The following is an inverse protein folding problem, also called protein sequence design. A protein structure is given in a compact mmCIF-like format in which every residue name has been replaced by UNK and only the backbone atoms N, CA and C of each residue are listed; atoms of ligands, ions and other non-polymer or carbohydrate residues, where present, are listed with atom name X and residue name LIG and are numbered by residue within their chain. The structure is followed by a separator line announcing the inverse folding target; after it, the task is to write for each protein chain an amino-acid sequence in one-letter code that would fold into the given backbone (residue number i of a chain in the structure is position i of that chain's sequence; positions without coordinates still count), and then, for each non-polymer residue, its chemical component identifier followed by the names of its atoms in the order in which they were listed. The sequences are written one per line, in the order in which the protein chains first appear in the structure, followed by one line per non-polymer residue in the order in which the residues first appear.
data_IF_594560554569
#
_entry.id   IF_594560554569
#
_cell.length_a   1.000
_cell.length_b   1.000
_cell.length_c   1.000
_cell.angle_alpha   90.00
_cell.angle_beta   90.00
_cell.angle_gamma   90.00
#
_symmetry.space_group_name_H-M   'P 1'
#
loop_
_entity.id
_entity.type
_entity.pdbx_description
1 polymer ?
#
# COMPACT_ATOMS: atom_id res chain seq x y z
N UNK A 1 36.89 2.56 -2.15
CA UNK A 1 38.31 2.58 -1.39
C UNK A 1 38.24 1.66 -1.06
N UNK A 2 37.76 0.86 0.38
CA UNK A 2 37.52 0.04 1.55
C UNK A 2 37.47 -1.40 0.58
N UNK A 3 36.41 -1.17 -0.67
CA UNK A 3 36.64 -2.59 -1.32
C UNK A 3 37.85 -3.24 -2.09
N UNK A 4 38.34 -2.18 -2.81
CA UNK A 4 39.68 -2.23 -3.75
C UNK A 4 41.10 -2.62 -2.53
N UNK A 5 40.65 -2.33 -1.03
CA UNK A 5 41.87 -2.87 0.21
C UNK A 5 41.12 -4.15 0.37
N UNK A 6 39.77 -4.48 0.57
CA UNK A 6 39.82 -5.63 1.05
C UNK A 6 40.06 -6.70 0.23
N UNK A 7 39.98 -6.43 -1.08
CA UNK A 7 40.49 -7.45 -2.66
C UNK A 7 41.27 -7.33 -2.21
N UNK A 8 42.38 -6.67 -2.07
CA UNK A 8 44.00 -6.50 -1.70
C UNK A 8 44.84 -7.35 -0.73
N UNK A 9 44.07 -7.05 0.67
CA UNK A 9 44.38 -7.70 1.71
C UNK A 9 43.97 -9.45 1.54
N UNK A 10 42.50 -9.54 0.64
CA UNK A 10 42.28 -11.19 0.23
C UNK A 10 43.69 -11.56 -0.84
N UNK A 11 44.25 -11.36 -1.89
CA UNK A 11 45.31 -11.31 -2.53
C UNK A 11 46.51 -11.74 -1.88
N UNK A 12 47.01 -11.13 -0.86
CA UNK A 12 47.71 -10.53 -0.22
C UNK A 12 47.89 -11.83 1.36
N UNK A 13 46.73 -12.56 1.69
CA UNK A 13 46.32 -13.72 2.27
C UNK A 13 46.80 -15.09 1.69
N UNK A 14 46.31 -15.06 0.35
CA UNK A 14 46.73 -15.91 -0.41
C UNK A 14 47.89 -16.42 -0.97
N UNK A 15 48.74 -15.25 -0.99
CA UNK A 15 49.97 -15.46 -1.45
C UNK A 15 51.12 -15.98 -0.10
N UNK A 16 50.32 -15.14 1.30
CA UNK A 16 51.07 -15.33 2.58
C UNK A 16 51.09 -17.04 2.28
N UNK A 17 49.90 -17.89 2.52
CA UNK A 17 49.17 -18.97 2.96
C UNK A 17 49.95 -20.14 1.56
N UNK A 18 50.56 -19.30 0.91
CA UNK A 18 51.10 -20.51 -0.50
C UNK A 18 52.31 -20.55 0.13
N UNK A 19 53.13 -19.21 0.27
CA UNK A 19 54.60 -19.27 0.59
C UNK A 19 54.70 -19.77 1.79
N UNK A 20 53.90 -19.70 2.67
CA UNK A 20 53.90 -20.54 3.94
C UNK A 20 53.66 -22.03 3.99
N UNK A 21 53.05 -22.66 2.77
CA UNK A 21 52.69 -23.73 2.47
C UNK A 21 54.38 -24.45 1.71
N UNK A 22 54.83 -23.60 0.91
CA UNK A 22 56.22 -24.08 0.42
C UNK A 22 56.81 -24.22 1.41
N UNK A 23 57.11 -22.84 2.50
CA UNK A 23 58.21 -23.20 2.95
C UNK A 23 57.89 -24.50 4.61
N UNK A 24 56.86 -24.61 4.65
CA UNK A 24 56.72 -26.24 5.01
C UNK A 24 57.22 -27.17 5.23
N UNK A 25 56.44 -27.45 2.93
CA UNK A 25 57.12 -28.59 2.25
C UNK A 25 58.61 -28.41 2.34
N UNK A 26 59.51 -27.27 2.28
CA UNK A 26 60.70 -27.43 2.19
C UNK A 26 61.81 -27.71 3.74
N UNK A 27 61.15 -26.92 4.83
CA UNK A 27 60.96 -27.35 6.52
C UNK A 27 60.90 -29.31 6.53
N UNK A 28 59.82 -29.98 5.83
CA UNK A 28 59.85 -31.15 6.28
C UNK A 28 60.77 -32.19 5.54
N UNK A 29 60.92 -31.45 4.16
CA UNK A 29 62.00 -31.90 3.62
C UNK A 29 63.48 -32.02 4.16
N UNK A 30 64.09 -30.53 4.46
CA UNK A 30 65.37 -30.42 5.16
C UNK A 30 65.17 -31.61 6.66
N UNK A 31 64.10 -31.94 6.83
CA UNK A 31 64.49 -32.01 8.43
C UNK A 31 64.42 -34.20 8.60
N UNK A 32 64.63 -34.27 6.89
CA UNK A 32 64.33 -35.81 6.96
C UNK A 32 63.26 -36.51 7.21
N UNK A 33 61.88 -35.87 7.24
CA UNK A 33 60.91 -36.22 7.94
C UNK A 33 59.77 -36.68 6.51
N UNK A 34 60.46 -36.68 5.18
CA UNK A 34 59.84 -36.55 3.70
C UNK A 34 60.57 -37.65 3.35
N UNK A 35 60.37 -38.81 3.14
CA UNK A 35 61.31 -40.05 2.72
C UNK A 35 60.70 -39.51 0.93
N UNK A 36 61.64 -39.24 0.21
CA UNK A 36 61.55 -39.07 -1.04
C UNK A 36 61.38 -39.75 -2.30
N UNK A 37 62.08 -41.01 -1.87
CA UNK A 37 61.93 -42.01 -3.26
C UNK A 37 59.97 -42.71 -2.96
N UNK A 38 59.19 -42.26 -1.87
CA UNK A 38 58.03 -42.67 -1.25
C UNK A 38 56.46 -41.62 -2.20
N UNK A 39 57.40 -40.25 -2.49
CA UNK A 39 56.16 -39.38 -3.18
C UNK A 39 56.36 -39.18 -4.67
N UNK A 40 55.25 -39.96 -4.88
CA UNK A 40 55.02 -39.80 -6.47
C UNK A 40 54.65 -39.06 -7.05
N UNK A 41 54.52 -38.55 -7.95
CA UNK A 41 54.05 -37.19 -9.07
C UNK A 41 52.90 -36.81 -8.83
N UNK A 42 52.30 -38.05 -8.52
CA UNK A 42 50.71 -38.17 -9.23
C UNK A 42 50.24 -37.86 -7.35
N UNK A 43 50.90 -37.47 -6.53
CA UNK A 43 50.63 -37.36 -4.88
C UNK A 43 51.03 -36.00 -4.89
N UNK A 44 51.87 -35.26 -5.21
CA UNK A 44 51.65 -33.43 -5.38
C UNK A 44 51.00 -33.20 -6.13
N UNK A 45 50.57 -33.59 -7.57
CA UNK A 45 49.82 -32.89 -8.28
C UNK A 45 47.96 -32.81 -8.06
N UNK A 46 47.88 -34.28 -6.83
CA UNK A 46 46.41 -34.46 -6.57
C UNK A 46 46.23 -33.46 -5.83
N UNK A 47 47.50 -33.18 -4.41
CA UNK A 47 47.42 -31.82 -3.60
C UNK A 47 46.93 -30.71 -4.57
N UNK A 48 47.84 -30.36 -5.33
CA UNK A 48 47.80 -29.15 -6.47
C UNK A 48 46.12 -28.81 -7.10
N UNK A 49 46.04 -29.94 -7.36
CA UNK A 49 44.34 -29.81 -8.04
C UNK A 49 43.46 -29.58 -6.88
N UNK A 50 43.43 -30.26 -5.38
CA UNK A 50 42.70 -29.85 -4.27
C UNK A 50 42.68 -28.41 -3.78
N UNK A 51 44.09 -27.94 -3.68
CA UNK A 51 44.23 -26.38 -3.45
C UNK A 51 43.43 -25.20 -4.36
N UNK A 52 43.66 -25.78 -6.21
CA UNK A 52 43.37 -25.08 -6.50
C UNK A 52 41.44 -24.90 -6.57
N UNK A 53 40.88 -26.18 -6.68
CA UNK A 53 39.71 -26.19 -6.13
C UNK A 53 38.87 -26.04 -4.98
N UNK A 54 39.69 -26.16 -4.00
CA UNK A 54 38.93 -24.54 -2.81
C UNK A 54 39.41 -23.42 -3.26
N UNK A 55 40.36 -22.93 -3.41
CA UNK A 55 40.32 -21.49 -4.09
C UNK A 55 38.99 -20.99 -4.89
N UNK A 56 38.92 -22.19 -5.69
CA UNK A 56 37.81 -22.03 -7.03
C UNK A 56 36.75 -21.98 -6.30
N UNK A 57 36.22 -22.88 -5.42
CA UNK A 57 34.86 -23.32 -4.35
C UNK A 57 34.92 -21.61 -3.69
N UNK A 58 35.60 -21.00 -2.65
CA UNK A 58 35.68 -20.01 -2.08
C UNK A 58 35.70 -18.74 -2.79
N UNK A 59 35.82 -18.84 -3.69
CA UNK A 59 35.80 -17.12 -4.87
C UNK A 59 34.01 -17.66 -5.59
N UNK A 60 33.49 -18.59 -5.77
CA UNK A 60 32.29 -19.22 -6.17
C UNK A 60 31.49 -18.42 -4.78
N UNK A 61 31.41 -19.21 -3.44
CA UNK A 61 30.95 -18.79 -2.52
C UNK A 61 30.69 -17.62 -2.08
N UNK A 62 31.71 -16.78 -2.36
CA UNK A 62 31.64 -15.43 -2.17
C UNK A 62 31.33 -14.79 -3.53
N UNK A 63 30.66 -15.33 -4.62
CA UNK A 63 30.30 -14.26 -5.10
C UNK A 63 28.87 -14.96 -5.54
N UNK A 64 28.50 -16.10 -4.93
CA UNK A 64 26.80 -16.43 -4.51
C UNK A 64 26.52 -15.61 -3.32
N UNK A 65 27.26 -15.50 -2.49
CA UNK A 65 27.03 -14.14 -1.26
C UNK A 65 26.35 -12.85 -1.72
N UNK A 66 27.68 -12.36 -2.87
CA UNK A 66 26.86 -10.86 -3.56
C UNK A 66 25.75 -11.19 -4.55
N UNK A 67 25.60 -12.09 -4.88
CA UNK A 67 24.75 -12.27 -5.65
C UNK A 67 23.29 -11.88 -5.04
N UNK A 68 23.11 -13.13 -3.90
CA UNK A 68 22.12 -13.11 -2.57
C UNK A 68 21.59 -11.68 -2.08
N UNK A 69 22.96 -10.89 -1.74
CA UNK A 69 22.88 -9.64 -1.50
C UNK A 69 22.25 -8.64 -2.50
N UNK A 70 22.61 -9.10 -3.72
CA UNK A 70 22.12 -7.80 -4.62
C UNK A 70 20.47 -8.27 -5.00
N UNK A 71 20.61 -9.38 -5.11
CA UNK A 71 19.03 -10.08 -5.05
C UNK A 71 17.77 -9.57 -3.97
N UNK A 72 18.60 -9.51 -3.03
CA UNK A 72 17.86 -8.86 -1.70
C UNK A 72 17.32 -7.66 -1.70
N UNK A 73 18.40 -7.01 -1.91
CA UNK A 73 18.11 -5.17 -2.60
C UNK A 73 17.07 -4.76 -3.80
N UNK A 74 17.21 -5.98 -4.68
CA UNK A 74 16.03 -5.84 -5.19
C UNK A 74 14.87 -5.74 -5.51
N UNK A 75 14.76 -6.95 -4.74
CA UNK A 75 13.49 -7.57 -3.69
C UNK A 75 12.86 -6.18 -2.73
N UNK A 76 13.55 -5.43 -2.19
CA UNK A 76 13.40 -4.43 -1.78
C UNK A 76 13.14 -3.26 -1.80
N UNK A 77 13.48 -2.89 -3.11
CA UNK A 77 13.44 -1.98 -4.22
C UNK A 77 12.10 -2.08 -4.85
N UNK A 78 11.59 -3.02 -5.23
CA UNK A 78 10.37 -3.96 -5.67
C UNK A 78 9.64 -3.86 -4.97
N UNK A 79 9.63 -4.10 -3.82
CA UNK A 79 8.41 -3.76 -2.83
C UNK A 79 8.04 -2.42 -2.53
N UNK A 80 9.07 -1.70 -2.57
CA UNK A 80 9.10 0.41 -2.39
C UNK A 80 8.25 0.84 -3.63
N UNK A 81 8.81 0.00 -4.34
CA UNK A 81 7.67 0.70 -5.88
C UNK A 81 6.55 0.68 -6.13
N UNK A 82 6.27 -0.91 -5.51
CA UNK A 82 4.62 -1.40 -5.44
C UNK A 82 4.10 -0.64 -4.79
N UNK A 83 4.34 -0.05 -3.37
CA UNK A 83 3.91 0.40 -2.54
C UNK A 83 3.20 2.04 -2.50
N UNK A 84 4.30 2.62 -3.59
CA UNK A 84 4.06 4.09 -4.66
C UNK A 84 3.20 3.61 -5.33
N UNK A 85 3.27 2.51 -5.99
CA UNK A 85 2.18 3.14 -6.80
C UNK A 85 0.93 2.39 -6.31
N UNK A 86 0.45 1.39 -5.27
CA UNK A 86 -0.20 1.55 -4.74
C UNK A 86 -1.02 2.49 -4.13
N UNK A 87 -0.35 3.69 -3.22
CA UNK A 87 -0.59 5.09 -3.47
C UNK A 87 -1.18 5.92 -4.24
N UNK A 88 -0.18 6.00 -5.54
CA UNK A 88 -0.92 6.78 -6.87
C UNK A 88 -2.08 6.34 -7.47
N UNK A 89 -2.45 4.61 -7.30
CA UNK A 89 -3.59 4.50 -7.90
C UNK A 89 -4.88 4.92 -6.90
N UNK A 90 -4.50 5.27 -5.30
CA UNK A 90 -5.15 5.66 -4.38
C UNK A 90 -5.80 7.41 -5.12
N UNK A 91 -4.62 7.69 -5.35
CA UNK A 91 -4.69 9.47 -5.60
C UNK A 91 -5.39 9.56 -7.05
N UNK A 92 -5.42 8.70 -8.09
CA UNK A 92 -5.57 8.59 -9.23
C UNK A 92 -7.63 8.40 -9.35
N UNK A 93 -7.43 7.88 -8.56
CA UNK A 93 -8.86 6.66 -8.16
C UNK A 93 -9.90 7.97 -7.62
N UNK A 94 -9.17 8.58 -6.51
CA UNK A 94 -9.99 9.99 -6.17
C UNK A 94 -10.64 10.86 -6.90
N UNK A 95 -9.26 11.62 -7.99
CA UNK A 95 -9.30 12.48 -8.39
C UNK A 95 -9.92 12.21 -9.60
N UNK A 96 -10.22 11.22 -10.21
CA UNK A 96 -10.73 10.74 -11.45
C UNK A 96 -12.41 10.77 -11.04
N UNK A 97 -12.55 10.22 -9.40
CA UNK A 97 -13.80 10.38 -8.77
C UNK A 97 -14.83 11.49 -8.73
N UNK A 98 -13.51 12.52 -8.21
CA UNK A 98 -13.93 13.77 -7.80
C UNK A 98 -14.45 14.92 -9.36
N UNK A 99 -13.80 14.07 -10.14
CA UNK A 99 -13.86 14.59 -11.86
C UNK A 99 -15.72 14.36 -12.09
N UNK A 100 -15.34 13.04 -12.14
CA UNK A 100 -16.72 12.31 -12.29
C UNK A 100 -18.05 13.31 -11.80
N UNK A 101 -18.30 13.35 -10.78
CA UNK A 101 -18.73 13.89 -9.45
C UNK A 101 -19.18 15.09 -9.69
N UNK A 102 -18.41 15.80 -10.78
CA UNK A 102 -18.60 17.41 -11.50
C UNK A 102 -19.26 17.04 -12.54
N UNK A 103 -19.54 16.01 -13.45
CA UNK A 103 -20.31 15.62 -14.64
C UNK A 103 -21.67 16.21 -14.62
N UNK A 104 -22.31 16.35 -15.96
CA UNK A 104 -23.68 16.99 -16.70
C UNK A 104 -24.34 15.14 -16.46
N UNK A 105 -23.82 14.23 -16.16
CA UNK A 105 -24.36 12.49 -16.51
C UNK A 105 -24.50 12.14 -15.32
N UNK A 106 -25.68 11.96 -14.80
CA UNK A 106 -26.08 11.62 -13.48
C UNK A 106 -25.40 9.71 -13.51
N UNK A 107 -25.65 9.11 -14.45
CA UNK A 107 -24.73 8.03 -14.59
C UNK A 107 -23.20 7.97 -13.85
N UNK A 108 -22.43 9.37 -14.70
CA UNK A 108 -21.14 9.34 -13.86
C UNK A 108 -21.39 9.57 -12.79
N UNK A 109 -21.94 10.69 -12.24
CA UNK A 109 -22.04 11.12 -10.64
C UNK A 109 -22.29 10.12 -10.22
N UNK A 110 -23.30 9.09 -10.05
CA UNK A 110 -23.35 8.37 -9.57
C UNK A 110 -22.58 6.66 -9.48
N UNK A 111 -21.54 6.63 -10.44
CA UNK A 111 -20.24 5.86 -10.79
C UNK A 111 -19.47 6.47 -9.72
N UNK A 112 -19.52 7.84 -9.65
CA UNK A 112 -18.29 8.27 -8.87
C UNK A 112 -18.50 8.42 -7.83
N UNK A 113 -19.84 8.34 -7.27
CA UNK A 113 -20.82 8.33 -5.33
C UNK A 113 -20.01 6.57 -5.08
N UNK A 114 -20.06 5.68 -5.68
CA UNK A 114 -20.23 4.49 -5.36
C UNK A 114 -18.16 4.41 -5.61
N UNK A 115 -17.62 5.28 -6.73
CA UNK A 115 -16.22 4.69 -6.50
C UNK A 115 -15.24 5.54 -4.87
N UNK A 116 -15.97 6.95 -4.57
CA UNK A 116 -15.77 7.83 -3.02
C UNK A 116 -16.04 6.87 -2.04
N UNK A 117 -17.06 6.41 -2.27
CA UNK A 117 -17.75 5.77 -1.37
C UNK A 117 -16.79 4.21 -0.91
N UNK A 118 -16.70 3.00 -1.63
CA UNK A 118 -15.78 2.26 -1.90
C UNK A 118 -14.15 2.18 -1.53
N UNK A 119 -13.32 3.49 -1.86
CA UNK A 119 -12.28 4.16 -1.37
C UNK A 119 -12.20 4.67 -0.16
N UNK A 120 -13.13 5.28 0.87
CA UNK A 120 -13.31 5.56 1.85
C UNK A 120 -13.50 4.08 2.91
N UNK A 121 -13.58 3.39 2.28
CA UNK A 121 -14.18 2.31 3.20
C UNK A 121 -12.18 1.28 2.93
N UNK A 122 -11.71 1.77 2.07
CA UNK A 122 -10.61 0.74 1.35
C UNK A 122 -9.58 1.80 1.97
N UNK A 123 -9.56 2.91 2.33
CA UNK A 123 -8.28 3.99 2.57
C UNK A 123 -8.46 5.33 3.59
N UNK A 124 -7.71 5.10 4.72
CA UNK A 124 -8.16 6.49 5.35
C UNK A 124 -7.48 7.68 4.85
N UNK A 125 -6.39 7.72 4.37
CA UNK A 125 -6.21 8.77 3.42
C UNK A 125 -7.31 10.39 3.27
N UNK A 126 -8.10 9.93 2.63
CA UNK A 126 -9.27 10.70 2.14
C UNK A 126 -10.47 10.23 2.61
N UNK A 127 -10.86 9.56 3.47
CA UNK A 127 -11.79 9.29 4.52
C UNK A 127 -12.89 10.20 4.74
N UNK A 128 -12.10 11.22 5.51
CA UNK A 128 -12.75 12.25 6.15
C UNK A 128 -13.25 13.59 5.24
N UNK A 129 -12.55 14.15 3.85
CA UNK A 129 -12.87 14.61 2.69
C UNK A 129 -13.37 14.05 1.80
N UNK A 130 -13.83 12.42 1.64
CA UNK A 130 -15.17 11.77 0.74
C UNK A 130 -16.14 11.95 1.46
N UNK A 131 -16.75 12.17 2.86
CA UNK A 131 -17.58 12.35 3.45
C UNK A 131 -18.24 13.76 3.81
N UNK A 132 -17.21 14.55 3.76
CA UNK A 132 -17.49 16.17 3.51
C UNK A 132 -18.00 16.63 2.34
N UNK A 133 -17.26 15.97 1.22
CA UNK A 133 -17.65 16.06 -0.55
C UNK A 133 -19.32 15.67 -0.88
N UNK A 134 -19.21 14.45 -0.45
CA UNK A 134 -20.44 13.61 -0.55
C UNK A 134 -21.69 14.60 0.16
N UNK A 135 -21.55 14.88 1.65
CA UNK A 135 -22.49 15.94 1.98
C UNK A 135 -22.63 17.10 1.25
N UNK A 136 -21.77 17.75 0.72
CA UNK A 136 -21.86 18.67 -0.11
C UNK A 136 -22.17 18.60 -1.38
N UNK A 137 -21.93 17.91 -2.04
CA UNK A 137 -22.39 17.08 -3.23
C UNK A 137 -24.18 17.29 -2.84
N UNK A 138 -24.81 16.37 -2.33
CA UNK A 138 -26.54 16.76 -1.86
C UNK A 138 -26.96 18.11 -1.63
N UNK A 139 -26.13 18.76 -1.10
CA UNK A 139 -26.49 19.85 -0.35
C UNK A 139 -26.66 20.98 -2.17
N UNK A 140 -25.66 21.04 -2.71
CA UNK A 140 -25.24 21.92 -3.77
C UNK A 140 -26.66 21.39 -4.70
N UNK A 141 -26.57 19.78 -4.78
CA UNK A 141 -27.52 19.59 -6.08
C UNK A 141 -29.05 19.33 -5.63
N UNK A 142 -29.10 19.40 -4.08
CA UNK A 142 -30.48 19.26 -3.99
C UNK A 142 -30.97 20.82 -3.80
N UNK A 143 -30.18 21.63 -3.83
CA UNK A 143 -30.01 23.35 -3.92
C UNK A 143 -30.71 23.92 -4.99
N UNK A 144 -30.58 23.01 -6.27
CA UNK A 144 -30.77 23.52 -7.78
C UNK A 144 -31.97 23.42 -7.39
N UNK A 145 -33.04 24.90 -7.95
CA UNK A 145 -34.35 25.02 -8.44
C UNK A 145 -34.94 24.20 -9.43
N UNK A 146 -34.45 23.82 -10.25
CA UNK A 146 -34.56 22.82 -11.52
C UNK A 146 -34.46 21.26 -10.63
N UNK A 147 -33.86 20.89 -9.66
CA UNK A 147 -34.13 20.01 -8.94
C UNK A 147 -35.43 19.51 -7.84
N UNK A 148 -35.81 20.64 -7.14
CA UNK A 148 -36.61 20.99 -6.68
C UNK A 148 -38.17 20.62 -7.14
N UNK A 149 -37.98 21.65 -8.04
CA UNK A 149 -39.31 21.30 -8.97
C UNK A 149 -39.54 19.88 -9.66
N UNK A 150 -38.84 18.90 -9.74
CA UNK A 150 -38.65 17.78 -10.28
C UNK A 150 -39.04 16.56 -9.26
N UNK A 151 -37.95 17.03 -8.38
CA UNK A 151 -38.02 16.05 -7.57
C UNK A 151 -38.88 16.46 -5.95
N UNK A 152 -40.22 16.79 -5.93
CA UNK A 152 -41.25 17.02 -4.66
C UNK A 152 -41.99 16.14 -4.27
N UNK A 153 -41.49 14.32 -4.49
CA UNK A 153 -42.53 13.62 -5.10
C UNK A 153 -41.00 12.63 -4.07
N UNK A 154 -39.89 12.29 -4.26
CA UNK A 154 -38.85 12.05 -3.69
C UNK A 154 -37.48 12.22 -4.23
N UNK A 155 -36.49 12.27 -3.60
CA UNK A 155 -35.16 12.40 -3.99
C UNK A 155 -34.98 11.85 -5.31
N UNK A 156 -34.27 12.10 -6.37
CA UNK A 156 -33.49 11.26 -7.18
C UNK A 156 -33.00 10.31 -6.82
N UNK A 157 -32.45 9.13 -8.10
CA UNK A 157 -32.01 7.74 -7.36
C UNK A 157 -30.28 8.18 -6.83
N UNK A 158 -29.99 9.23 -7.82
CA UNK A 158 -28.45 9.45 -7.14
C UNK A 158 -28.20 10.34 -5.60
N UNK A 159 -29.11 11.08 -5.41
CA UNK A 159 -29.12 11.80 -4.19
C UNK A 159 -29.49 10.42 -2.91
N UNK A 160 -30.82 9.77 -3.83
CA UNK A 160 -31.08 8.80 -2.54
C UNK A 160 -29.89 7.52 -2.53
N UNK A 161 -29.29 7.30 -3.24
CA UNK A 161 -28.35 6.95 -3.20
C UNK A 161 -26.94 6.81 -2.66
N UNK A 162 -26.22 8.27 -2.52
CA UNK A 162 -25.65 9.08 -1.79
C UNK A 162 -25.80 8.68 -0.57
N UNK A 163 -27.49 9.30 -0.06
CA UNK A 163 -27.51 9.25 1.55
C UNK A 163 -27.66 7.63 2.34
N UNK A 164 -27.87 6.88 1.13
CA UNK A 164 -27.81 5.27 2.04
C UNK A 164 -26.70 4.81 2.14
N UNK A 165 -25.41 5.33 1.01
CA UNK A 165 -24.11 5.14 0.86
C UNK A 165 -23.52 5.49 2.53
N UNK A 166 -24.42 6.82 2.64
CA UNK A 166 -23.51 7.46 4.28
C UNK A 166 -23.95 6.94 4.91
N UNK A 167 -25.02 6.79 5.10
CA UNK A 167 -26.06 6.44 6.44
C UNK A 167 -26.62 4.87 6.76
N UNK A 168 -26.99 4.48 5.99
CA UNK A 168 -27.44 2.65 6.06
C UNK A 168 -26.46 2.01 6.64
N UNK A 169 -26.43 1.26 7.51
CA UNK A 169 -25.54 0.11 7.96
C UNK A 169 -25.81 -1.17 6.63
N UNK A 170 -26.44 -1.96 6.29
CA UNK A 170 -26.82 -2.80 5.43
C UNK A 170 -26.13 -2.41 4.17
N UNK A 171 -26.35 -0.84 3.59
CA UNK A 171 -25.22 -0.75 2.80
C UNK A 171 -23.75 -0.25 3.17
N UNK A 172 -23.18 -0.70 3.84
CA UNK A 172 -21.69 -0.10 4.77
C UNK A 172 -22.05 1.26 4.66
N UNK A 173 -22.66 2.32 5.18
CA UNK A 173 -22.86 3.70 5.01
C UNK A 173 -21.55 3.85 5.68
N UNK A 174 -21.45 4.98 5.62
CA UNK A 174 -19.62 5.17 6.22
C UNK A 174 -20.04 5.59 7.82
N UNK A 175 -20.94 6.64 8.04
CA UNK A 175 -21.63 6.57 9.04
C UNK A 175 -21.99 5.77 10.09
N UNK A 176 -22.29 4.78 9.82
CA UNK A 176 -22.47 3.33 10.37
C UNK A 176 -21.15 2.19 10.73
N UNK A 177 -20.17 2.66 10.32
CA UNK A 177 -18.82 2.15 10.69
C UNK A 177 -17.90 2.90 12.02
N UNK A 178 -16.88 1.81 12.47
CA UNK A 178 -16.75 1.77 13.58
C UNK A 178 -15.52 3.52 13.72
N UNK A 179 -14.93 3.40 12.62
CA UNK A 179 -14.16 4.93 12.11
C UNK A 179 -15.29 6.79 12.56
N UNK A 180 -16.11 6.14 12.29
CA UNK A 180 -17.14 7.40 12.10
C UNK A 180 -17.30 7.63 13.59
N UNK A 181 -16.90 7.04 14.54
CA UNK A 181 -16.79 7.17 16.07
C UNK A 181 -16.31 7.62 16.86
N UNK A 182 -15.04 8.06 15.84
CA UNK A 182 -14.00 8.82 16.35
C UNK A 182 -13.73 10.04 16.62
N UNK A 183 -13.60 11.15 17.66
CA UNK A 183 -13.90 12.13 18.25
C UNK A 183 -13.69 13.17 16.63
N UNK A 184 -12.59 13.29 16.00
CA UNK A 184 -12.05 13.89 14.82
C UNK A 184 -12.75 13.88 13.66
N UNK A 185 -13.67 12.53 13.64
CA UNK A 185 -14.64 12.27 12.21
C UNK A 185 -15.54 13.14 12.27
N UNK A 186 -15.72 13.95 10.98
CA UNK A 186 -16.67 15.16 10.80
C UNK A 186 -18.05 14.65 10.88
N UNK A 187 -18.32 15.63 11.42
CA UNK A 187 -20.46 15.14 11.07
C UNK A 187 -21.01 15.92 9.88
N UNK A 188 -22.00 14.66 9.25
CA UNK A 188 -22.63 15.13 8.25
C UNK A 188 -23.30 16.35 7.89
N UNK A 189 -22.81 17.18 7.31
CA UNK A 189 -23.75 18.52 7.34
C UNK A 189 -24.53 18.63 6.11
N UNK A 190 -25.95 18.22 6.19
CA UNK A 190 -26.93 18.45 5.13
C UNK A 190 -27.84 19.27 5.56
N UNK A 191 -27.23 20.70 6.11
CA UNK A 191 -28.10 22.08 6.17
C UNK A 191 -28.32 22.73 5.29
N UNK A 192 -28.94 22.91 5.12
CA UNK A 192 -30.13 23.69 3.55
C UNK A 192 -30.67 22.60 2.94
N UNK A 193 -30.34 21.21 2.74
CA UNK A 193 -30.58 20.19 1.73
C UNK A 193 -32.11 19.88 1.64
N UNK A 194 -32.56 19.87 0.43
CA UNK A 194 -34.01 19.42 0.20
C UNK A 194 -33.85 18.41 -0.22
N UNK A 195 -34.71 17.42 1.23
CA UNK A 195 -34.47 16.34 1.62
C UNK A 195 -36.30 15.60 1.49
N UNK A 196 -37.20 16.09 0.80
CA UNK A 196 -38.25 16.02 0.81
C UNK A 196 -38.42 14.62 0.45
N UNK A 197 -39.47 14.14 1.26
CA UNK A 197 -39.81 12.49 1.25
C UNK A 197 -38.27 11.80 0.97
N UNK A 198 -37.38 11.79 1.65
CA UNK A 198 -36.33 11.00 1.39
C UNK A 198 -36.42 9.60 2.61
N UNK A 199 -35.62 8.59 2.45
CA UNK A 199 -35.52 7.16 2.86
C UNK A 199 -34.49 7.16 3.87
N UNK A 200 -34.84 7.80 5.04
CA UNK A 200 -33.77 7.44 6.15
C UNK A 200 -33.78 6.35 6.92
N UNK A 201 -34.72 5.48 6.62
CA UNK A 201 -34.91 4.42 7.71
C UNK A 201 -33.94 3.25 7.85
N UNK A 202 -33.57 3.28 9.21
CA UNK A 202 -32.45 2.48 9.81
C UNK A 202 -31.33 3.16 9.39
N UNK A 203 -31.02 4.21 9.15
CA UNK A 203 -30.13 5.14 9.25
C UNK A 203 -29.31 5.80 10.30
N UNK A 204 -28.03 5.70 10.37
CA UNK A 204 -27.05 5.75 11.25
C UNK A 204 -26.85 7.82 11.26
N UNK A 205 -27.29 8.30 11.66
CA UNK A 205 -27.77 9.87 11.56
C UNK A 205 -27.04 10.75 12.94
N UNK A 206 -26.58 9.71 13.53
CA UNK A 206 -26.01 10.70 15.19
C UNK A 206 -25.36 11.34 14.82
N UNK A 207 -25.66 12.69 15.19
CA UNK A 207 -24.90 14.22 15.21
C UNK A 207 -24.76 14.82 13.96
N UNK A 208 -25.39 14.49 12.52
CA UNK A 208 -25.76 14.81 11.70
C UNK A 208 -26.60 15.88 11.53
N UNK A 209 -25.82 17.12 11.11
CA UNK A 209 -26.86 18.33 11.48
C UNK A 209 -27.67 18.48 10.09
N UNK A 210 -28.97 18.74 10.28
CA UNK A 210 -29.75 18.94 9.78
C UNK A 210 -30.88 20.58 9.54
N UNK A 211 -29.74 21.15 9.95
CA UNK A 211 -30.43 22.78 10.20
C UNK A 211 -30.60 23.46 8.69
N UNK A 212 -31.75 23.88 9.19
CA UNK A 212 -32.63 24.47 7.65
C UNK A 212 -32.77 23.51 6.81
N UNK A 213 -32.48 21.88 6.79
CA UNK A 213 -32.96 21.39 5.87
C UNK A 213 -34.63 20.95 5.60
N UNK A 214 -34.76 20.78 4.05
CA UNK A 214 -36.17 20.18 3.99
C UNK A 214 -36.85 19.33 4.02
N UNK A 215 -37.28 18.77 5.14
CA UNK A 215 -37.09 16.94 5.73
C UNK A 215 -38.33 16.86 5.40
N UNK A 216 -39.65 17.27 4.98
CA UNK A 216 -41.15 16.96 4.41
C UNK A 216 -41.59 16.11 3.88
N UNK A 217 -42.19 14.83 4.71
CA UNK A 217 -42.59 13.74 4.38
C UNK A 217 -41.18 12.74 4.42
N UNK A 218 -40.27 13.09 4.79
CA UNK A 218 -38.65 12.28 5.03
C UNK A 218 -39.25 10.98 6.05
N UNK A 219 -38.59 9.62 5.87
CA UNK A 219 -39.01 8.58 6.63
C UNK A 219 -38.06 8.54 7.54
N UNK A 220 -37.77 9.11 8.70
CA UNK A 220 -36.57 8.06 9.86
C UNK A 220 -37.13 7.13 10.71
N UNK A 221 -37.96 6.04 10.11
CA UNK A 221 -38.32 4.63 10.52
C UNK A 221 -37.16 4.11 11.38
N UNK A 222 -36.99 3.62 12.27
CA UNK A 222 -35.80 3.15 12.61
C UNK A 222 -34.47 3.53 12.71
N UNK A 223 -34.01 5.28 12.45
CA UNK A 223 -33.19 5.92 12.29
C UNK A 223 -32.59 6.36 13.63
N UNK A 224 -31.35 6.04 13.91
CA UNK A 224 -30.66 6.52 15.13
C UNK A 224 -29.83 7.91 15.10
N UNK A 225 -30.75 9.17 15.44
CA UNK A 225 -30.71 10.42 15.17
C UNK A 225 -30.22 10.99 16.71
N UNK A 226 -29.46 10.56 17.60
CA UNK A 226 -29.12 10.83 19.06
C UNK A 226 -27.95 12.56 18.51
N UNK A 227 -28.33 13.49 19.30
CA UNK A 227 -27.51 14.78 19.26
C UNK A 227 -28.32 15.81 19.23
#
# INVERSE_FOLDING_TARGET
MKKKLLDYLGNAVYVGLFIISIIVVIVLHCLNFIDTEKITWTSISSGLIAIIGLILFYERLKNQGEQVRIQGKQVQIQGEQIQIQIKQRVDERFNSAINLLGSSETSARTGAVYTLHELALEDDKYRQQIVQILCSHIRSKTNEEAYQETHKERPSNEIQTTLNLLFKKHKHGLYAQDFAKQEDFPWADLSHAYLVKADFRGAQCQEAIFKYAQCQGADFGHAQCQG
#
